data_IF_818613670629
#
_entry.id   IF_818613670629
#
_cell.length_a   1.000
_cell.length_b   1.000
_cell.length_c   1.000
_cell.angle_alpha   90.00
_cell.angle_beta   90.00
_cell.angle_gamma   90.00
#
_symmetry.space_group_name_H-M   'P 1'
#
loop_
_entity.id
_entity.type
_entity.pdbx_description
1 polymer ?
#
# COMPACT_ATOMS: atom_id res chain seq x y z
N UNK A 1 1.46 -33.85 31.31
CA UNK A 1 0.22 -33.13 30.12
C UNK A 1 0.24 -31.39 29.85
N UNK A 2 1.16 -30.72 29.50
CA UNK A 2 0.49 -29.33 29.75
C UNK A 2 -0.02 -29.27 27.43
N UNK A 3 -1.05 -28.62 27.95
CA UNK A 3 -1.92 -28.63 26.93
C UNK A 3 -1.26 -27.57 25.84
N UNK A 4 -1.17 -28.04 24.68
CA UNK A 4 -0.36 -27.39 23.56
C UNK A 4 -1.12 -25.85 22.72
N UNK A 5 -2.32 -25.60 23.19
CA UNK A 5 -2.93 -24.54 23.24
C UNK A 5 -2.23 -23.03 23.79
N UNK A 6 -1.38 -22.57 23.48
CA UNK A 6 -1.34 -21.08 23.51
C UNK A 6 -1.44 -21.07 21.95
N UNK A 7 -2.71 -20.82 22.06
CA UNK A 7 -3.26 -19.68 20.74
C UNK A 7 -2.24 -18.50 20.54
N UNK A 8 -2.02 -18.45 19.62
CA UNK A 8 -1.16 -17.26 19.39
C UNK A 8 -3.21 -15.88 19.34
N UNK A 9 -2.21 -15.28 20.58
CA UNK A 9 -3.31 -13.98 21.04
C UNK A 9 -3.31 -12.90 19.43
N UNK A 10 -3.74 -13.14 18.40
CA UNK A 10 -3.70 -12.60 18.21
C UNK A 10 -4.14 -11.13 18.53
N UNK A 11 -3.51 -10.25 18.67
CA UNK A 11 -3.62 -9.02 19.31
C UNK A 11 -5.28 -8.17 18.60
N UNK A 12 -6.32 -8.16 19.39
CA UNK A 12 -7.30 -7.72 18.23
C UNK A 12 -7.15 -6.28 17.88
N UNK A 13 -6.68 -6.05 16.92
CA UNK A 13 -7.13 -4.37 16.48
C UNK A 13 -8.79 -3.95 16.34
N UNK A 14 -8.91 -2.89 17.09
CA UNK A 14 -9.85 -2.12 17.32
C UNK A 14 -9.98 -0.39 16.39
N UNK A 15 -10.52 -0.28 15.64
CA UNK A 15 -10.45 0.48 15.40
C UNK A 15 -11.33 1.95 16.19
N UNK A 16 -11.00 2.89 16.82
CA UNK A 16 -11.66 3.89 17.41
C UNK A 16 -12.16 5.48 17.42
N UNK A 17 -11.39 5.74 16.00
CA UNK A 17 -11.70 6.66 15.38
C UNK A 17 -11.28 6.38 13.70
N UNK A 18 -11.99 7.48 13.00
CA UNK A 18 -11.65 7.73 11.44
C UNK A 18 -12.49 8.95 11.27
N UNK A 19 -11.04 9.37 9.92
CA UNK A 19 -11.83 10.60 9.13
C UNK A 19 -11.70 10.54 7.91
N UNK A 20 -12.48 10.84 7.28
CA UNK A 20 -12.05 10.96 5.55
C UNK A 20 -12.09 12.81 5.12
N UNK A 21 -11.40 13.37 5.07
CA UNK A 21 -11.69 14.40 4.06
C UNK A 21 -11.08 14.59 2.68
N UNK A 22 -11.60 16.07 1.84
CA UNK A 22 -11.16 16.17 0.74
C UNK A 22 -9.77 16.39 0.52
N UNK A 23 -8.83 15.40 -0.66
CA UNK A 23 -7.53 15.55 -0.64
C UNK A 23 -7.25 16.78 -1.60
N UNK A 24 -7.02 18.03 -0.95
CA UNK A 24 -6.15 18.76 -1.42
C UNK A 24 -4.09 18.86 -1.73
N UNK A 25 -3.79 19.34 -2.16
CA UNK A 25 -2.26 20.16 -2.60
C UNK A 25 -1.67 18.63 -3.05
N UNK A 26 -2.42 17.47 -3.37
CA UNK A 26 -1.76 15.95 -3.69
C UNK A 26 -2.02 15.52 -5.24
N UNK A 27 -1.31 15.24 -6.40
CA UNK A 27 -1.77 14.77 -7.25
C UNK A 27 -1.32 13.58 -7.93
N UNK A 28 -1.74 12.61 -8.07
CA UNK A 28 -0.92 11.19 -8.64
C UNK A 28 -0.30 10.66 -7.52
N UNK A 29 -0.88 10.80 -6.30
CA UNK A 29 0.18 10.29 -5.00
C UNK A 29 1.71 11.38 -4.63
N UNK A 30 1.53 12.41 -5.33
CA UNK A 30 2.73 13.30 -5.43
C UNK A 30 2.45 14.51 -4.68
N UNK A 31 2.82 15.39 -3.39
CA UNK A 31 2.18 16.65 -2.63
C UNK A 31 2.62 17.71 -4.02
N UNK A 32 1.97 18.14 -4.61
CA UNK A 32 1.96 19.19 -5.12
C UNK A 32 2.19 20.96 -4.78
N UNK A 33 1.47 20.94 -3.76
CA UNK A 33 0.78 21.94 -2.72
C UNK A 33 1.11 21.91 -1.00
N UNK A 34 2.34 22.06 -0.51
CA UNK A 34 2.22 21.04 0.98
C UNK A 34 1.43 22.18 1.73
N UNK A 35 1.10 23.46 1.86
CA UNK A 35 0.43 24.15 2.32
C UNK A 35 -0.87 23.63 2.59
N UNK A 36 -1.99 23.54 1.19
CA UNK A 36 -3.07 22.63 0.73
C UNK A 36 -2.77 21.12 1.28
N UNK A 37 -2.05 21.07 1.27
CA UNK A 37 -1.97 19.15 2.02
C UNK A 37 -2.03 19.15 3.49
N UNK A 38 -1.10 20.24 4.21
CA UNK A 38 -0.99 20.30 5.56
C UNK A 38 -2.65 20.75 6.12
N UNK A 39 -3.49 21.13 5.73
CA UNK A 39 -4.35 22.04 5.65
C UNK A 39 -5.58 20.96 5.67
N UNK A 40 -5.68 20.08 4.46
CA UNK A 40 -6.63 18.61 4.22
C UNK A 40 -6.17 17.37 5.54
N UNK A 41 -4.45 17.43 5.97
CA UNK A 41 -4.28 16.67 6.84
C UNK A 41 -4.25 17.01 8.19
N UNK A 42 -4.60 18.16 8.59
CA UNK A 42 -5.01 18.77 9.80
C UNK A 42 -7.06 18.30 10.33
N UNK A 43 -7.33 18.62 9.26
CA UNK A 43 -8.81 18.58 9.64
C UNK A 43 -9.33 16.93 9.42
N UNK A 44 -8.55 16.14 8.62
CA UNK A 44 -8.38 14.49 8.78
C UNK A 44 -7.72 14.03 10.30
N UNK A 45 -6.64 14.62 11.01
CA UNK A 45 -6.33 14.13 11.70
C UNK A 45 -7.23 14.77 13.00
N UNK A 46 -7.43 16.19 13.47
CA UNK A 46 -8.87 16.77 14.21
C UNK A 46 -9.99 15.70 13.95
N UNK A 47 -10.54 15.65 12.61
CA UNK A 47 -11.73 14.27 12.54
C UNK A 47 -11.58 13.13 13.26
N UNK A 48 -10.75 12.87 13.24
CA UNK A 48 -10.00 10.93 13.72
C UNK A 48 -9.92 11.26 15.56
N UNK A 49 -8.81 12.84 15.97
CA UNK A 49 -8.68 12.28 17.23
C UNK A 49 -10.50 12.42 18.38
N UNK A 50 -11.25 13.78 17.00
CA UNK A 50 -12.26 13.67 18.38
C UNK A 50 -13.39 12.59 18.34
N UNK A 51 -13.08 11.80 17.27
CA UNK A 51 -13.79 10.23 17.31
C UNK A 51 -13.38 9.55 18.52
N UNK A 52 -11.41 9.51 18.43
CA UNK A 52 -11.18 8.33 19.15
C UNK A 52 -10.96 8.97 20.65
N UNK A 53 -11.20 10.40 20.71
CA UNK A 53 -11.02 11.01 22.42
C UNK A 53 -9.54 10.75 22.83
N UNK A 54 -8.26 10.92 21.91
CA UNK A 54 -7.23 10.89 21.96
C UNK A 54 -6.68 11.96 21.41
N UNK A 55 -5.01 12.49 21.45
CA UNK A 55 -4.80 12.89 20.82
C UNK A 55 -3.36 12.22 20.29
N UNK A 56 -3.13 12.07 18.43
CA UNK A 56 -2.01 10.97 17.71
C UNK A 56 -0.65 12.44 17.63
N UNK A 57 0.43 11.71 18.51
CA UNK A 57 1.87 12.28 18.23
C UNK A 57 2.36 11.29 17.16
N UNK A 58 1.66 10.32 16.65
CA UNK A 58 2.81 9.39 15.88
C UNK A 58 2.08 8.55 15.15
N UNK A 59 2.16 8.28 13.76
CA UNK A 59 1.57 7.35 13.02
C UNK A 59 2.55 6.70 11.64
N UNK A 60 2.01 5.84 11.56
CA UNK A 60 2.28 4.95 10.05
C UNK A 60 1.79 5.66 8.72
N UNK A 61 2.88 5.77 7.89
CA UNK A 61 1.98 6.75 6.93
C UNK A 61 2.10 5.73 4.81
N UNK A 62 0.87 6.09 4.30
CA UNK A 62 0.62 5.40 3.12
C UNK A 62 1.64 6.45 2.20
N UNK A 63 2.60 5.86 1.25
CA UNK A 63 2.60 6.18 0.16
C UNK A 63 2.63 5.55 -1.21
N UNK A 64 2.09 5.92 -2.27
CA UNK A 64 1.69 5.66 -3.45
C UNK A 64 1.47 6.69 -4.02
N UNK A 65 2.51 6.67 -5.19
CA UNK A 65 2.76 7.45 -6.84
C UNK A 65 3.20 6.79 -7.57
N UNK A 66 3.69 7.27 -9.03
CA UNK A 66 4.43 6.66 -9.75
C UNK A 66 5.64 6.93 -9.53
N UNK A 67 6.13 7.63 -8.86
CA UNK A 67 7.81 7.23 -7.87
C UNK A 67 7.95 6.33 -7.24
N UNK A 68 7.42 5.59 -7.17
CA UNK A 68 7.42 4.24 -6.18
C UNK A 68 7.67 3.15 -7.47
N UNK A 69 9.00 2.54 -7.16
CA UNK A 69 9.38 1.24 -8.02
C UNK A 69 9.81 0.29 -7.19
N UNK A 70 9.99 -1.17 -7.64
CA UNK A 70 10.41 -2.33 -7.04
C UNK A 70 11.95 -2.96 -7.76
N UNK A 71 12.71 -3.15 -7.02
CA UNK A 71 13.91 -4.13 -7.67
C UNK A 71 14.04 -5.68 -6.96
N UNK A 72 13.79 -6.78 -7.47
CA UNK A 72 14.20 -8.07 -6.99
C UNK A 72 15.69 -8.10 -6.86
N UNK A 73 16.43 -8.45 -5.43
CA UNK A 73 17.30 -8.71 -4.94
C UNK A 73 18.08 -9.98 -4.71
N UNK A 74 19.25 -10.05 -4.63
CA UNK A 74 19.97 -11.22 -3.83
C UNK A 74 21.33 -11.51 -3.13
N UNK A 75 21.10 -11.93 -1.89
CA UNK A 75 22.00 -11.42 -0.76
C UNK A 75 22.78 -12.92 -0.49
N UNK A 76 24.12 -12.90 -0.34
CA UNK A 76 24.66 -14.45 0.07
C UNK A 76 25.43 -13.68 1.21
N UNK A 77 25.45 -14.91 1.80
CA UNK A 77 26.87 -15.01 3.45
C UNK A 77 27.40 -16.07 3.89
N UNK A 78 28.29 -16.38 4.37
CA UNK A 78 28.87 -17.35 4.72
C UNK A 78 28.22 -17.54 6.35
N UNK A 79 28.02 -18.88 6.69
CA UNK A 79 27.75 -18.39 8.42
C UNK A 79 28.92 -18.30 8.99
N UNK A 80 28.85 -17.42 10.43
CA UNK A 80 29.45 -17.32 11.39
C UNK A 80 30.13 -18.63 12.25
N UNK A 81 28.82 -18.77 12.92
CA UNK A 81 28.97 -19.90 13.40
C UNK A 81 29.88 -21.25 13.63
N UNK A 82 31.01 -21.67 13.99
CA UNK A 82 31.77 -22.61 13.89
C UNK A 82 31.49 -24.00 13.85
N UNK A 83 29.89 -23.93 14.60
CA UNK A 83 29.24 -25.15 13.97
C UNK A 83 28.24 -25.68 13.16
N UNK A 84 27.95 -24.28 12.17
CA UNK A 84 27.24 -24.39 11.49
C UNK A 84 25.66 -23.75 11.55
N UNK A 85 25.26 -23.64 12.94
CA UNK A 85 24.14 -22.84 12.87
C UNK A 85 24.02 -21.27 12.80
N UNK A 86 22.95 -21.43 12.37
CA UNK A 86 22.19 -20.17 11.69
C UNK A 86 22.08 -19.19 12.48
N UNK A 87 22.20 -17.82 12.98
CA UNK A 87 21.57 -17.07 14.11
C UNK A 87 20.93 -16.09 12.88
N UNK A 88 20.25 -15.24 14.55
CA UNK A 88 19.98 -14.27 14.01
C UNK A 88 20.51 -13.10 13.05
N UNK A 89 21.90 -12.50 14.28
CA UNK A 89 22.72 -12.00 13.08
C UNK A 89 23.34 -12.61 11.97
N UNK A 90 22.78 -13.70 11.17
CA UNK A 90 23.70 -14.05 9.90
C UNK A 90 22.73 -13.55 9.01
N UNK A 91 20.94 -13.45 9.62
CA UNK A 91 19.84 -13.22 8.82
C UNK A 91 20.54 -11.55 8.42
N UNK A 92 20.10 -11.14 9.50
CA UNK A 92 20.35 -9.48 9.17
C UNK A 92 21.35 -9.17 8.40
N UNK A 93 22.66 -10.05 8.40
CA UNK A 93 23.66 -10.18 7.07
C UNK A 93 23.18 -9.92 6.06
N UNK A 94 22.31 -11.12 5.71
CA UNK A 94 22.46 -11.67 4.43
C UNK A 94 21.16 -10.53 4.11
N UNK A 95 20.45 -10.31 4.44
CA UNK A 95 19.58 -8.83 4.11
C UNK A 95 19.76 -7.73 4.01
N UNK A 96 20.66 -7.54 4.99
CA UNK A 96 21.85 -6.35 4.49
C UNK A 96 22.72 -6.13 3.31
N UNK A 97 23.27 -7.46 2.96
CA UNK A 97 24.31 -7.66 1.64
C UNK A 97 22.91 -7.70 0.75
N UNK A 98 21.94 -7.80 0.64
CA UNK A 98 21.02 -8.04 -0.25
C UNK A 98 20.23 -6.51 -0.55
N UNK A 99 20.26 -5.85 0.36
CA UNK A 99 20.29 -4.58 0.49
C UNK A 99 21.05 -3.55 -0.20
N UNK A 100 21.67 -3.79 -0.03
CA UNK A 100 23.37 -3.51 -0.59
C UNK A 100 23.74 -3.24 -2.18
N UNK A 101 22.06 -2.55 -2.61
CA UNK A 101 22.10 -2.30 -4.19
C UNK A 101 22.56 -0.28 -4.46
N UNK A 102 22.85 -0.99 -5.81
CA UNK A 102 23.23 1.08 -6.63
C UNK A 102 21.86 1.35 -6.85
N UNK A 103 21.11 2.25 -5.58
CA UNK A 103 20.51 3.41 -6.27
C UNK A 103 21.09 4.96 -6.87
N UNK A 104 20.48 5.49 -7.49
CA UNK A 104 20.30 6.77 -7.86
C UNK A 104 19.98 7.70 -6.62
N UNK A 105 20.89 8.78 -6.39
CA UNK A 105 20.69 9.51 -5.00
C UNK A 105 19.39 10.44 -4.67
N UNK A 106 18.45 10.04 -5.89
CA UNK A 106 17.17 10.72 -5.66
C UNK A 106 16.43 9.76 -4.99
N UNK A 107 16.28 8.78 -5.17
CA UNK A 107 15.70 7.48 -4.76
C UNK A 107 16.68 6.87 -3.32
N UNK A 108 15.35 6.34 -2.33
CA UNK A 108 15.87 5.27 -1.15
C UNK A 108 15.32 4.18 -0.85
N UNK A 109 15.51 3.31 -0.34
CA UNK A 109 14.78 1.86 0.12
C UNK A 109 13.70 2.62 0.88
N UNK A 110 12.10 1.91 0.88
CA UNK A 110 11.82 2.03 1.91
C UNK A 110 10.93 0.65 2.43
N UNK A 111 11.45 -0.08 1.87
CA UNK A 111 10.98 -1.84 2.21
C UNK A 111 11.75 -2.55 2.01
N UNK A 112 12.75 -3.38 2.93
CA UNK A 112 13.24 -4.71 2.40
C UNK A 112 12.41 -5.88 3.01
N UNK A 113 12.14 -6.58 2.18
CA UNK A 113 11.15 -7.61 2.14
C UNK A 113 11.46 -9.00 1.67
N UNK A 114 12.18 -9.87 2.60
CA UNK A 114 12.76 -11.01 2.24
C UNK A 114 11.19 -12.18 2.07
N UNK A 115 11.92 -12.60 0.77
CA UNK A 115 10.60 -13.51 0.08
C UNK A 115 10.99 -15.14 0.56
N UNK A 116 11.91 -15.63 0.12
CA UNK A 116 12.66 -16.69 0.92
C UNK A 116 13.99 -17.03 0.73
N UNK A 117 14.66 -17.43 2.08
CA UNK A 117 15.93 -18.06 2.39
C UNK A 117 16.16 -19.38 1.55
N UNK A 118 17.79 -19.50 1.67
CA UNK A 118 18.21 -20.82 0.40
C UNK A 118 19.54 -20.80 1.56
N UNK A 119 19.52 -22.20 1.73
CA UNK A 119 20.31 -22.46 2.90
C UNK A 119 21.43 -23.61 2.18
N UNK A 120 22.45 -23.53 1.60
CA UNK A 120 23.57 -24.72 1.21
C UNK A 120 23.31 -24.78 -0.35
N UNK A 121 21.95 -24.18 -0.77
CA UNK A 121 21.43 -24.41 -2.12
C UNK A 121 19.84 -24.82 -2.03
N UNK A 122 19.42 -25.23 -0.78
CA UNK A 122 18.02 -25.77 -0.32
C UNK A 122 17.35 -24.37 -0.23
N UNK A 123 16.07 -24.27 -1.27
CA UNK A 123 15.46 -22.83 -1.53
C UNK A 123 13.54 -23.11 -0.95
N UNK A 124 13.41 -21.78 -0.65
CA UNK A 124 11.48 -22.11 0.19
C UNK A 124 11.86 -21.77 1.68
N UNK A 125 13.05 -21.95 2.14
CA UNK A 125 13.52 -21.74 3.89
C UNK A 125 12.51 -20.67 3.78
N UNK A 126 11.90 -20.53 5.01
CA UNK A 126 10.99 -19.14 5.55
C UNK A 126 12.14 -18.45 6.91
N UNK A 127 11.96 -19.07 7.58
CA UNK A 127 13.00 -19.07 8.86
C UNK A 127 14.09 -20.11 9.03
N UNK A 128 15.23 -19.68 8.63
CA UNK A 128 16.15 -20.07 9.20
C UNK A 128 17.49 -20.32 9.88
N UNK A 129 16.60 -19.97 11.00
CA UNK A 129 17.30 -19.56 12.47
C UNK A 129 16.97 -21.06 13.12
N UNK A 130 18.33 -21.40 13.50
CA UNK A 130 18.61 -22.98 14.40
C UNK A 130 18.98 -24.00 13.08
N UNK A 131 18.76 -23.54 12.14
CA UNK A 131 19.23 -24.40 10.85
C UNK A 131 20.49 -24.65 10.49
N UNK A 132 21.21 -25.71 10.29
CA UNK A 132 22.76 -26.02 10.11
C UNK A 132 22.85 -25.87 8.71
N UNK A 133 24.03 -25.07 8.49
CA UNK A 133 24.92 -24.78 7.06
C UNK A 133 25.85 -23.70 6.56
N UNK A 134 26.31 -23.48 5.76
CA UNK A 134 27.52 -23.10 5.38
C UNK A 134 27.17 -21.95 5.10
N UNK A 135 26.27 -22.22 3.80
CA UNK A 135 25.72 -20.49 3.52
C UNK A 135 24.16 -20.20 3.49
N UNK A 136 24.38 -19.31 3.53
CA UNK A 136 23.05 -18.38 3.71
C UNK A 136 22.68 -17.92 3.19
N UNK A 137 21.93 -17.54 2.19
CA UNK A 137 20.98 -16.79 0.68
C UNK A 137 20.01 -16.26 1.08
N UNK A 138 19.03 -15.28 0.53
CA UNK A 138 18.12 -14.56 0.88
C UNK A 138 17.51 -13.90 -0.72
N UNK A 139 16.31 -14.14 -0.75
CA UNK A 139 15.76 -13.37 -2.03
C UNK A 139 14.94 -12.14 -1.32
N UNK A 140 15.24 -11.28 -1.89
CA UNK A 140 14.29 -9.86 -1.19
C UNK A 140 13.41 -9.18 -2.41
N UNK A 141 12.76 -8.60 -1.48
CA UNK A 141 11.90 -7.81 -2.95
C UNK A 141 12.64 -6.25 -1.93
N UNK A 142 12.89 -5.13 -3.34
CA UNK A 142 13.09 -4.06 -2.28
C UNK A 142 12.18 -3.02 -2.91
N UNK A 143 11.22 -1.98 -2.10
CA UNK A 143 10.52 -1.51 -2.50
C UNK A 143 11.01 0.13 -2.61
N UNK A 144 11.13 0.83 -3.09
CA UNK A 144 11.98 2.41 -3.53
C UNK A 144 11.32 3.22 -3.62
N UNK A 145 11.44 4.63 -3.43
CA UNK A 145 10.63 5.86 -3.33
C UNK A 145 11.52 7.22 -4.02
N UNK A 146 11.31 8.10 -4.40
CA UNK A 146 11.67 9.23 -4.51
C UNK A 146 12.07 9.54 -3.38
N UNK A 147 13.13 10.48 -2.97
CA UNK A 147 13.39 10.46 -1.75
C UNK A 147 12.86 12.15 -1.60
N UNK A 148 12.63 12.86 -2.18
CA UNK A 148 11.99 14.12 -2.52
C UNK A 148 10.53 13.83 -1.92
N UNK A 149 9.88 13.17 -2.57
CA UNK A 149 8.39 12.89 -2.39
C UNK A 149 8.46 12.19 -1.14
N UNK A 150 9.21 11.39 -0.18
CA UNK A 150 9.18 11.02 1.26
C UNK A 150 9.58 12.14 2.28
N UNK A 151 10.17 12.77 1.55
CA UNK A 151 10.78 14.31 2.26
C UNK A 151 9.51 15.02 2.93
N UNK A 152 9.14 15.49 1.62
CA UNK A 152 7.64 16.02 1.35
C UNK A 152 6.71 15.66 2.55
N UNK A 153 6.41 14.41 2.52
CA UNK A 153 5.19 13.57 3.22
C UNK A 153 6.09 14.17 4.63
N UNK A 154 7.06 13.57 4.97
CA UNK A 154 7.58 14.01 5.91
C UNK A 154 7.44 14.95 6.73
N UNK A 155 7.19 16.02 6.49
CA UNK A 155 7.85 17.69 6.29
C UNK A 155 6.19 18.25 6.58
N UNK A 156 5.35 17.81 6.19
CA UNK A 156 3.79 17.95 5.85
C UNK A 156 3.26 17.23 6.73
N UNK A 157 3.85 16.27 7.24
CA UNK A 157 2.94 15.59 8.63
C UNK A 157 3.58 16.22 9.88
N UNK A 158 4.98 16.95 9.83
CA UNK A 158 5.60 17.04 10.88
C UNK A 158 5.42 18.83 11.50
N UNK A 159 4.79 19.26 10.20
CA UNK A 159 4.05 20.47 10.49
C UNK A 159 2.90 20.75 10.80
N UNK A 160 2.24 19.07 10.87
CA UNK A 160 0.48 19.00 11.63
C UNK A 160 0.89 18.42 13.11
N UNK A 161 2.40 18.68 13.47
CA UNK A 161 2.66 18.44 14.89
C UNK A 161 2.53 16.17 14.98
N UNK A 162 2.53 15.69 13.78
CA UNK A 162 2.95 14.03 13.87
C UNK A 162 3.99 13.73 13.23
N UNK A 163 4.62 12.68 14.48
CA UNK A 163 5.90 12.40 13.96
C UNK A 163 5.52 10.57 13.01
N UNK A 164 6.30 11.06 11.96
CA UNK A 164 6.35 9.50 11.22
C UNK A 164 7.05 8.87 11.57
N UNK A 165 6.49 7.27 12.11
CA UNK A 165 7.20 6.27 12.68
C UNK A 165 7.89 5.59 11.08
N UNK A 166 6.86 5.24 10.60
CA UNK A 166 7.42 4.64 9.13
C UNK A 166 6.83 4.79 7.77
N UNK A 167 7.08 4.78 6.85
CA UNK A 167 6.65 5.00 5.52
C UNK A 167 6.07 4.12 4.84
N UNK A 168 5.62 3.64 4.32
CA UNK A 168 4.63 1.81 4.41
C UNK A 168 4.26 2.20 2.50
N UNK A 169 4.73 1.15 1.84
CA UNK A 169 3.84 1.36 0.24
C UNK A 169 2.70 1.42 0.65
N UNK A 170 1.66 2.11 0.02
CA UNK A 170 0.01 1.59 0.14
C UNK A 170 -0.58 0.37 -0.69
N UNK A 171 -0.19 -0.56 -1.56
CA UNK A 171 -0.20 -1.60 -1.89
C UNK A 171 -0.04 -2.72 -1.08
N UNK A 172 1.23 -2.55 -0.59
CA UNK A 172 1.72 -3.62 0.89
C UNK A 172 0.36 -3.19 1.86
N UNK A 173 0.43 -1.92 2.65
CA UNK A 173 -0.23 -1.77 3.34
C UNK A 173 -1.97 -2.73 3.31
N UNK A 174 -2.64 -1.92 2.18
CA UNK A 174 -4.21 -2.59 1.73
C UNK A 174 -3.88 -4.14 1.84
N UNK A 175 -2.65 -4.84 1.23
CA UNK A 175 -2.76 -6.27 1.09
C UNK A 175 -3.04 -6.79 2.58
N UNK A 176 -2.80 -6.23 3.74
CA UNK A 176 -2.15 -6.74 4.93
C UNK A 176 -4.12 -6.90 5.37
N UNK A 177 -5.05 -6.01 4.85
CA UNK A 177 -6.48 -5.65 5.34
C UNK A 177 -7.16 -6.71 4.63
N UNK A 178 -6.91 -7.06 3.37
CA UNK A 178 -7.93 -7.20 2.44
C UNK A 178 -7.37 -8.57 2.22
N UNK A 179 -6.00 -9.32 2.25
CA UNK A 179 -5.73 -10.73 1.22
C UNK A 179 -5.42 -11.56 2.54
N UNK A 180 -6.04 -12.45 2.45
CA UNK A 180 -5.90 -13.87 3.19
C UNK A 180 -4.27 -14.59 3.26
N UNK A 181 -3.63 -15.43 3.66
CA UNK A 181 -2.89 -16.02 3.68
C UNK A 181 -2.65 -16.98 2.46
N UNK A 182 -3.90 -17.93 2.58
CA UNK A 182 -3.95 -18.40 1.41
C UNK A 182 -3.93 -18.16 0.00
N UNK A 183 -4.26 -16.17 -0.21
CA UNK A 183 -4.79 -16.14 -1.46
C UNK A 183 -3.39 -15.63 -1.03
N UNK A 184 -2.09 -14.80 -0.80
CA UNK A 184 -0.54 -14.87 -0.74
C UNK A 184 -0.14 -15.89 -1.25
N UNK A 185 -0.14 -17.08 -0.68
CA UNK A 185 0.26 -18.44 -0.70
C UNK A 185 0.78 -19.14 -2.01
N UNK A 186 -1.21 -19.38 -2.46
CA UNK A 186 -1.15 -19.41 -3.98
C UNK A 186 -0.84 -18.51 -5.19
N UNK A 187 -0.61 -17.22 -4.88
CA UNK A 187 -0.03 -16.39 -5.64
C UNK A 187 -1.61 -15.54 -6.24
N UNK A 188 -1.50 -14.20 -5.76
CA UNK A 188 -2.53 -13.20 -6.14
C UNK A 188 -1.93 -11.82 -6.54
N UNK A 189 -2.65 -11.20 -7.21
CA UNK A 189 -2.48 -9.74 -7.48
C UNK A 189 -3.64 -8.02 -6.37
N UNK A 190 -3.39 -7.80 -5.91
CA UNK A 190 -3.95 -6.89 -5.31
C UNK A 190 -3.88 -5.54 -6.11
N UNK A 191 -5.23 -4.40 -6.61
CA UNK A 191 -5.46 -3.30 -7.08
C UNK A 191 -5.83 -2.49 -6.16
N UNK A 192 -5.04 -1.53 -5.89
CA UNK A 192 -5.51 -0.75 -5.65
C UNK A 192 -5.86 0.44 -6.08
N UNK A 193 -7.15 0.51 -6.38
CA UNK A 193 -7.51 1.79 -7.47
C UNK A 193 -8.19 2.79 -6.64
N UNK A 194 -7.25 3.77 -6.34
CA UNK A 194 -7.61 5.17 -6.04
C UNK A 194 -7.82 6.16 -6.60
N UNK A 195 -8.26 7.89 -6.07
CA UNK A 195 -8.76 8.92 -7.31
C UNK A 195 -7.42 9.17 -8.28
N UNK A 196 -6.41 9.12 -7.98
CA UNK A 196 -5.39 9.81 -8.98
C UNK A 196 -4.38 8.58 -9.19
N UNK A 197 -4.20 7.47 -8.68
CA UNK A 197 -3.72 6.60 -8.75
C UNK A 197 -3.82 5.02 -8.51
N UNK A 198 -2.78 3.95 -8.95
CA UNK A 198 -3.55 2.69 -9.06
C UNK A 198 -2.33 1.81 -8.37
N UNK A 199 -2.55 1.50 -7.25
CA UNK A 199 -1.23 0.65 -6.24
C UNK A 199 -1.33 -1.10 -6.56
N UNK A 200 -0.27 -1.52 -7.54
CA UNK A 200 -0.29 -2.67 -7.59
C UNK A 200 0.38 -3.57 -6.89
N UNK A 201 0.44 -4.60 -5.77
CA UNK A 201 1.23 -5.44 -5.08
C UNK A 201 0.85 -7.41 -5.85
N UNK A 202 1.57 -8.04 -6.12
CA UNK A 202 1.95 -9.02 -6.52
C UNK A 202 2.37 -9.67 -5.57
N UNK A 203 1.81 -11.06 -4.92
CA UNK A 203 2.01 -12.00 -3.98
C UNK A 203 2.25 -14.02 -5.14
N UNK A 204 3.07 -14.27 -4.80
CA UNK A 204 3.65 -15.68 -4.40
C UNK A 204 4.30 -15.97 -3.91
N UNK A 205 3.95 -17.07 -3.52
CA UNK A 205 4.49 -17.98 -2.28
C UNK A 205 4.75 -17.42 -0.96
N UNK A 206 3.80 -16.50 -0.54
CA UNK A 206 3.19 -15.71 0.15
C UNK A 206 4.02 -14.38 0.31
N UNK A 207 5.54 -14.05 -0.27
CA UNK A 207 6.06 -13.16 -0.58
C UNK A 207 5.31 -12.07 -1.73
N UNK A 208 5.59 -10.60 -1.19
CA UNK A 208 5.45 -9.58 -2.27
C UNK A 208 6.58 -9.72 -3.03
N UNK A 209 6.22 -10.04 -4.47
CA UNK A 209 7.47 -9.92 -5.64
C UNK A 209 7.02 -8.93 -6.93
N UNK A 210 5.92 -8.16 -6.41
CA UNK A 210 6.37 -7.12 -7.62
C UNK A 210 5.42 -5.98 -7.07
N UNK A 211 5.89 -4.81 -6.74
CA UNK A 211 5.23 -3.63 -6.06
C UNK A 211 5.50 -2.42 -7.45
N UNK A 212 4.62 -1.63 -7.57
CA UNK A 212 4.22 -0.60 -8.69
C UNK A 212 2.95 0.11 -8.64
N UNK A 213 2.92 1.63 -9.21
CA UNK A 213 2.00 2.48 -8.70
C UNK A 213 1.69 3.33 -10.40
N UNK A 214 0.59 3.25 -11.41
CA UNK A 214 0.50 3.68 -12.18
C UNK A 214 -0.59 4.91 -11.66
N UNK A 215 -0.02 6.19 -12.51
CA UNK A 215 -0.60 7.66 -11.89
C UNK A 215 -1.68 8.02 -12.79
N UNK A 216 -2.73 6.70 -12.84
CA UNK A 216 -4.22 6.97 -13.11
C UNK A 216 -4.93 6.37 -11.80
N UNK A 217 -6.23 6.77 -12.12
CA UNK A 217 -7.36 6.53 -11.32
C UNK A 217 -8.90 6.43 -11.36
N UNK A 218 -9.55 6.28 -10.43
CA UNK A 218 -11.47 6.89 -10.38
C UNK A 218 -11.31 8.74 -10.98
N UNK A 219 -10.71 8.91 -10.43
CA UNK A 219 -10.78 10.91 -10.76
C UNK A 219 -10.99 11.11 -12.63
N UNK A 220 -10.04 9.84 -13.36
CA UNK A 220 -10.07 10.06 -14.43
C UNK A 220 -11.22 9.61 -15.10
N UNK A 221 -12.28 8.86 -14.35
CA UNK A 221 -13.43 8.47 -14.85
C UNK A 221 -14.21 9.29 -14.65
N UNK A 222 -14.18 10.09 -13.81
CA UNK A 222 -14.91 11.47 -13.38
C UNK A 222 -14.42 12.80 -14.26
N UNK A 223 -13.24 12.66 -14.66
CA UNK A 223 -12.99 13.45 -16.12
C UNK A 223 -13.41 13.13 -17.36
N UNK A 224 -13.64 12.18 -17.33
CA UNK A 224 -14.10 11.64 -18.96
C UNK A 224 -15.69 11.68 -18.88
N UNK A 225 -16.15 11.65 -17.50
CA UNK A 225 -17.67 12.25 -17.57
C UNK A 225 -18.38 13.24 -17.69
N UNK A 226 -17.44 14.06 -16.92
CA UNK A 226 -17.34 15.92 -17.33
C UNK A 226 -17.23 16.01 -18.64
N UNK A 227 -16.25 15.35 -19.23
CA UNK A 227 -16.09 16.10 -20.98
C UNK A 227 -17.09 15.73 -21.80
N UNK A 228 -17.44 14.13 -21.54
CA UNK A 228 -18.47 13.18 -22.47
C UNK A 228 -19.77 14.07 -21.94
N UNK A 229 -20.50 14.62 -20.89
CA UNK A 229 -21.40 15.15 -20.30
C UNK A 229 -21.28 16.72 -20.51
N UNK A 230 -20.04 17.41 -20.44
CA UNK A 230 -20.31 18.75 -20.45
C UNK A 230 -20.89 19.55 -19.21
N UNK A 231 -20.23 18.40 -18.39
CA UNK A 231 -20.76 19.34 -16.98
C UNK A 231 -19.50 19.09 -15.97
N UNK A 232 -19.95 20.10 -14.92
CA UNK A 232 -18.88 20.62 -13.53
C UNK A 232 -17.70 18.85 -13.44
N UNK A 233 -16.67 18.93 -13.23
CA UNK A 233 -15.88 17.81 -12.58
C UNK A 233 -17.06 17.20 -10.93
N UNK A 234 -17.26 18.76 -9.88
CA UNK A 234 -18.46 18.12 -9.39
C UNK A 234 -19.84 17.25 -9.28
N UNK A 235 -20.13 18.00 -10.51
CA UNK A 235 -21.59 16.99 -11.03
C UNK A 235 -20.99 15.54 -11.82
N UNK A 236 -19.82 15.51 -12.27
CA UNK A 236 -19.83 14.13 -12.88
C UNK A 236 -19.13 13.12 -11.57
N UNK A 237 -18.72 13.67 -10.63
CA UNK A 237 -18.39 12.60 -9.51
C UNK A 237 -19.50 12.26 -8.74
N UNK A 238 -20.61 13.40 -9.05
CA UNK A 238 -22.11 12.77 -8.17
C UNK A 238 -22.72 11.85 -9.21
N UNK A 239 -22.72 12.04 -10.62
CA UNK A 239 -23.40 11.09 -11.34
C UNK A 239 -22.81 9.26 -11.17
N UNK A 240 -21.46 9.66 -10.82
CA UNK A 240 -20.12 8.23 -11.06
C UNK A 240 -20.71 7.56 -9.89
N UNK A 241 -21.07 8.54 -8.75
CA UNK A 241 -20.76 7.90 -7.37
C UNK A 241 -22.70 7.32 -7.35
N UNK A 242 -23.28 8.15 -7.83
CA UNK A 242 -25.03 7.83 -7.82
C UNK A 242 -25.47 6.56 -9.15
N UNK A 243 -24.66 6.58 -10.03
CA UNK A 243 -24.75 5.49 -10.87
C UNK A 243 -24.29 4.09 -9.87
N UNK A 244 -23.19 3.90 -9.45
CA UNK A 244 -22.24 2.91 -8.60
C UNK A 244 -23.47 2.48 -7.35
N UNK A 245 -24.03 3.25 -6.65
CA UNK A 245 -24.83 3.15 -6.05
C UNK A 245 -26.00 2.35 -6.57
N UNK A 246 -26.59 2.43 -7.37
CA UNK A 246 -28.04 2.29 -7.73
C UNK A 246 -27.37 0.85 -8.81
N UNK A 247 -26.52 0.30 -9.48
CA UNK A 247 -26.10 -0.61 -9.48
C UNK A 247 -25.85 -1.73 -8.55
N UNK A 248 -25.66 -1.15 -7.73
CA UNK A 248 -25.13 -1.76 -5.98
C UNK A 248 -26.80 -2.23 -5.89
N UNK A 249 -27.98 -1.62 -5.55
CA UNK A 249 -29.44 -2.03 -5.49
C UNK A 249 -29.85 -2.74 -6.51
N UNK A 250 -29.66 -2.60 -7.68
CA UNK A 250 -30.11 -3.20 -8.95
C UNK A 250 -29.35 -5.14 -8.87
N UNK A 251 -28.16 -5.37 -8.85
CA UNK A 251 -27.88 -6.40 -8.11
C UNK A 251 -28.33 -7.17 -7.04
N UNK A 252 -29.07 -6.47 -5.83
CA UNK A 252 -29.49 -6.93 -4.91
C UNK A 252 -31.14 -7.32 -4.91
N UNK A 253 -31.43 -7.01 -6.41
CA UNK A 253 -33.34 -7.27 -6.44
C UNK A 253 -33.98 -6.45 -6.47
N UNK A 254 -33.59 -5.14 -5.85
CA UNK A 254 -34.25 -3.88 -4.89
C UNK A 254 -35.14 -3.15 -5.92
N UNK A 255 -34.74 -3.09 -7.37
CA UNK A 255 -35.30 -2.10 -8.37
C UNK A 255 -35.66 -2.55 -9.37
N UNK A 256 -36.84 -2.13 -10.53
CA UNK A 256 -36.59 -2.40 -11.76
C UNK A 256 -36.48 -0.83 -12.73
N UNK A 257 -35.36 -0.42 -12.17
CA UNK A 257 -34.93 0.67 -13.17
C UNK A 257 -34.26 0.86 -14.37
N UNK A 258 -35.51 1.57 -15.36
CA UNK A 258 -34.81 1.70 -16.46
C UNK A 258 -34.09 2.20 -17.09
N UNK A 259 -33.49 2.42 -18.59
CA UNK A 259 -32.35 2.47 -18.96
C UNK A 259 -31.90 4.24 -18.73
N UNK A 260 -33.34 4.84 -18.25
CA UNK A 260 -32.81 6.40 -18.62
C UNK A 260 -32.66 6.79 -16.92
N UNK A 261 -31.49 7.41 -16.38
CA UNK A 261 -30.93 8.11 -15.79
C UNK A 261 -31.30 9.82 -15.39
N UNK A 262 -32.29 9.62 -13.99
CA UNK A 262 -32.37 11.55 -14.20
C UNK A 262 -31.80 12.25 -13.67
N UNK A 263 -31.00 13.27 -14.06
CA UNK A 263 -30.01 14.23 -13.47
C UNK A 263 -30.31 15.42 -13.03
N UNK A 264 -32.22 15.50 -12.48
CA UNK A 264 -32.75 16.54 -11.71
C UNK A 264 -32.56 16.00 -10.39
N UNK A 265 -32.71 14.13 -10.29
CA UNK A 265 -32.20 14.03 -8.25
C UNK A 265 -31.30 14.39 -8.31
N UNK A 266 -30.23 14.31 -8.62
CA UNK A 266 -28.61 15.08 -8.40
C UNK A 266 -28.02 16.34 -8.63
N UNK A 267 -29.40 17.31 -8.64
CA UNK A 267 -29.18 18.68 -8.63
C UNK A 267 -28.19 19.18 -9.76
N UNK A 268 -28.63 18.40 -10.60
CA UNK A 268 -27.51 18.83 -12.11
C UNK A 268 -28.89 19.35 -13.01
N UNK A 269 -28.57 20.67 -13.15
CA UNK A 269 -29.93 21.12 -14.28
C UNK A 269 -29.65 21.20 -15.54
N UNK A 270 -27.97 20.93 -16.36
CA UNK A 270 -27.47 20.94 -17.41
C UNK A 270 -27.77 19.87 -18.10
N UNK A 271 -28.61 18.97 -17.89
CA UNK A 271 -29.05 17.45 -18.71
C UNK A 271 -30.04 16.95 -17.57
N UNK A 272 -31.19 16.80 -18.35
CA UNK A 272 -32.59 15.99 -17.80
C UNK A 272 -32.26 15.31 -17.57
N UNK A 273 -31.93 13.77 -18.72
CA UNK A 273 -32.10 12.72 -18.82
C UNK A 273 -30.99 12.03 -19.63
N UNK A 274 -30.18 10.97 -19.10
CA UNK A 274 -29.04 10.29 -20.14
C UNK A 274 -29.52 9.01 -19.88
N UNK A 275 -29.12 8.04 -21.14
CA UNK A 275 -29.31 6.48 -20.68
C UNK A 275 -27.86 6.23 -19.92
N UNK A 276 -28.08 4.93 -18.92
CA UNK A 276 -27.38 4.38 -18.13
C UNK A 276 -26.82 3.76 -19.02
N UNK A 277 -26.87 3.14 -20.04
CA UNK A 277 -25.91 2.51 -20.83
C UNK A 277 -24.96 3.01 -21.65
N UNK A 278 -24.99 4.72 -21.80
CA UNK A 278 -24.47 5.61 -22.67
C UNK A 278 -23.50 5.54 -21.31
N UNK A 279 -23.45 5.90 -20.40
CA UNK A 279 -22.79 6.26 -19.23
C UNK A 279 -21.82 4.97 -18.55
N UNK A 280 -21.99 4.14 -18.71
CA UNK A 280 -21.62 3.20 -18.24
C UNK A 280 -21.05 2.17 -19.59
N UNK A 281 -21.54 2.09 -20.66
CA UNK A 281 -20.83 1.58 -22.02
C UNK A 281 -20.16 2.06 -22.80
N UNK A 282 -20.03 3.68 -22.79
CA UNK A 282 -19.46 4.31 -23.63
C UNK A 282 -18.74 5.39 -23.08
N UNK A 283 -18.39 5.32 -21.77
CA UNK A 283 -17.54 6.46 -20.89
C UNK A 283 -16.73 6.04 -20.27
N UNK A 284 -17.66 5.25 -19.02
CA UNK A 284 -16.76 4.31 -18.11
C UNK A 284 -16.35 3.65 -18.40
N UNK A 285 -16.68 2.44 -18.59
CA UNK A 285 -15.82 1.25 -19.18
C UNK A 285 -14.76 0.99 -19.65
N UNK A 286 -14.37 2.60 -20.98
CA UNK A 286 -13.20 2.11 -21.52
C UNK A 286 -12.24 2.83 -21.00
N UNK A 287 -12.18 3.78 -20.17
CA UNK A 287 -11.51 4.18 -18.83
C UNK A 287 -11.24 3.08 -18.02
N UNK A 288 -12.16 2.52 -17.42
CA UNK A 288 -11.68 1.23 -16.55
C UNK A 288 -10.82 0.44 -17.28
N UNK A 289 -11.07 0.06 -18.84
CA UNK A 289 -10.10 -0.94 -19.72
C UNK A 289 -8.99 -0.56 -19.44
N UNK A 290 -8.84 0.68 -20.02
CA UNK A 290 -7.97 0.92 -20.10
C UNK A 290 -6.59 0.72 -18.99
N UNK A 291 -7.35 1.33 -17.87
CA UNK A 291 -6.45 1.23 -16.57
C UNK A 291 -6.04 -0.28 -16.21
N UNK A 292 -7.15 -1.41 -16.16
CA UNK A 292 -6.78 -2.93 -16.24
C UNK A 292 -5.33 -3.27 -17.36
N UNK A 293 -5.99 -2.92 -18.56
CA UNK A 293 -4.59 -3.39 -19.93
C UNK A 293 -3.43 -2.28 -19.24
N UNK A 294 -3.38 -1.57 -18.64
CA UNK A 294 -2.01 -0.94 -18.11
C UNK A 294 -1.24 -1.93 -17.15
N UNK A 295 -2.58 -1.84 -15.92
CA UNK A 295 -1.76 -3.20 -15.24
C UNK A 295 -1.85 -4.35 -15.57
N UNK A 296 -2.76 -5.15 -16.63
CA UNK A 296 -2.13 -5.94 -17.61
C UNK A 296 -0.69 -6.42 -17.57
N UNK A 297 -0.03 -5.18 -18.52
CA UNK A 297 1.19 -4.60 -19.32
C UNK A 297 2.03 -4.90 -18.10
N UNK A 298 1.87 -4.42 -17.22
CA UNK A 298 2.87 -4.36 -16.01
C UNK A 298 3.15 -5.56 -15.43
N UNK A 299 2.24 -6.71 -15.35
CA UNK A 299 2.60 -7.85 -14.66
C UNK A 299 3.42 -8.85 -15.71
N UNK A 300 2.43 -8.64 -17.34
CA UNK A 300 2.96 -9.45 -18.03
C UNK A 300 4.70 -9.25 -18.14
N UNK A 301 5.28 -7.99 -18.20
CA UNK A 301 6.29 -7.64 -18.22
C UNK A 301 7.80 -8.47 -17.32
N UNK A 302 6.89 -8.80 -16.17
CA UNK A 302 7.11 -9.28 -14.90
C UNK A 302 6.60 -10.81 -14.90
N UNK A 303 6.64 -11.34 -15.90
CA UNK A 303 6.19 -12.65 -16.46
C UNK A 303 5.14 -13.53 -14.86
N UNK A 304 3.88 -12.57 -14.80
CA UNK A 304 3.79 -12.56 -13.77
C UNK A 304 2.08 -13.21 -13.47
N UNK A 305 1.28 -13.04 -14.98
CA UNK A 305 0.49 -13.18 -15.23
C UNK A 305 -0.14 -14.52 -14.87
N UNK A 306 0.75 -15.84 -15.46
CA UNK A 306 0.75 -16.78 -14.81
C UNK A 306 1.05 -17.29 -13.88
N UNK A 307 1.29 -16.97 -12.83
CA UNK A 307 1.94 -17.02 -11.10
C UNK A 307 0.24 -16.56 -10.27
N UNK A 308 -0.31 -15.88 -10.74
CA UNK A 308 -1.43 -15.58 -10.00
C UNK A 308 -2.58 -15.95 -9.71
N UNK A 309 -2.91 -17.40 -9.45
CA UNK A 309 -4.04 -18.59 -10.04
C UNK A 309 -5.12 -17.92 -8.88
N UNK A 310 -5.14 -17.52 -7.67
CA UNK A 310 -6.26 -16.56 -7.11
C UNK A 310 -6.29 -15.77 -7.32
N UNK A 311 -5.72 -14.96 -8.73
CA UNK A 311 -6.67 -13.97 -9.37
C UNK A 311 -6.54 -12.88 -8.97
N UNK A 312 -7.18 -11.72 -9.08
CA UNK A 312 -6.94 -10.16 -8.73
C UNK A 312 -8.17 -9.83 -8.15
N UNK A 313 -7.39 -8.65 -6.47
CA UNK A 313 -8.39 -8.52 -5.54
C UNK A 313 -8.20 -7.20 -5.81
N UNK A 314 -9.47 -6.33 -5.92
CA UNK A 314 -9.58 -4.86 -6.53
C UNK A 314 -9.87 -4.47 -4.84
N UNK A 315 -9.74 -3.26 -4.58
CA UNK A 315 -9.70 -2.39 -3.35
C UNK A 315 -9.22 -1.26 -3.62
N UNK A 316 -9.51 0.04 -2.73
CA UNK A 316 -9.92 1.59 -2.79
C UNK A 316 -10.99 1.71 -3.65
N UNK A 317 -10.99 3.58 -3.22
CA UNK A 317 -12.66 3.74 -3.61
C UNK A 317 -12.64 3.84 -4.92
N UNK A 318 -12.23 3.51 -5.55
CA UNK A 318 -12.06 3.38 -7.15
C UNK A 318 -13.09 1.81 -7.59
N UNK A 319 -12.80 0.54 -6.79
CA UNK A 319 -13.17 -0.34 -6.63
C UNK A 319 -15.06 -0.37 -6.49
N UNK A 320 -15.32 0.55 -6.02
CA UNK A 320 -16.70 1.23 -6.33
C UNK A 320 -17.62 1.33 -7.48
N UNK A 321 -16.52 2.14 -8.37
CA UNK A 321 -17.41 2.35 -9.73
C UNK A 321 -17.66 1.24 -10.16
N UNK A 322 -19.07 1.75 -11.45
CA UNK A 322 -19.84 0.41 -11.50
C UNK A 322 -19.19 0.20 -12.63
N UNK A 323 -19.08 -1.43 -13.11
CA UNK A 323 -18.93 -2.35 -13.59
C UNK A 323 -17.13 -2.66 -13.67
N UNK A 324 -16.29 -2.15 -12.58
CA UNK A 324 -15.19 -2.45 -12.26
C UNK A 324 -14.91 -3.57 -12.52
N UNK A 325 -15.88 -4.58 -11.66
CA UNK A 325 -14.84 -6.03 -11.91
C UNK A 325 -15.34 -6.63 -13.11
N UNK A 326 -16.22 -6.29 -14.10
CA UNK A 326 -16.70 -6.86 -15.27
C UNK A 326 -15.14 -6.21 -16.07
N UNK A 327 -14.80 -5.20 -15.97
CA UNK A 327 -13.37 -4.49 -16.77
C UNK A 327 -12.52 -5.22 -16.34
N UNK A 328 -11.89 -5.54 -15.30
CA UNK A 328 -11.14 -6.07 -14.55
C UNK A 328 -11.37 -7.62 -15.26
N UNK A 329 -12.35 -8.44 -14.92
CA UNK A 329 -11.99 -10.11 -15.69
C UNK A 329 -12.18 -9.97 -16.70
N UNK A 330 -12.33 -9.02 -17.73
CA UNK A 330 -12.36 -9.04 -19.20
C UNK A 330 -11.08 -8.45 -19.20
N UNK A 331 -10.19 -7.67 -19.07
CA UNK A 331 -8.91 -7.21 -19.56
C UNK A 331 -7.74 -8.42 -18.77
N UNK A 332 -7.99 -8.64 -17.80
CA UNK A 332 -7.13 -9.40 -17.03
C UNK A 332 -6.80 -10.77 -17.09
N UNK A 333 -8.21 -11.31 -17.16
CA UNK A 333 -8.63 -12.93 -18.34
C UNK A 333 -8.15 -13.57 -16.61
N UNK A 334 -8.84 -13.05 -15.67
CA UNK A 334 -8.26 -14.03 -14.16
C UNK A 334 -9.29 -13.93 -13.38
N UNK A 335 -9.61 -14.34 -12.05
CA UNK A 335 -10.43 -14.31 -11.28
C UNK A 335 -10.88 -12.83 -10.84
N UNK A 336 -11.68 -12.17 -10.48
CA UNK A 336 -11.62 -10.98 -9.97
C UNK A 336 -12.51 -11.02 -8.59
N UNK A 337 -12.50 -10.63 -7.44
CA UNK A 337 -12.99 -10.40 -6.19
C UNK A 337 -13.26 -8.76 -6.27
N UNK A 338 -13.78 -7.96 -5.14
CA UNK A 338 -13.43 -6.76 -4.41
C UNK A 338 -13.44 -7.29 -2.70
N UNK A 339 -11.91 -6.54 -2.75
CA UNK A 339 -11.57 -6.57 -0.86
C UNK A 339 -11.73 -5.30 -0.41
N UNK A 340 -12.55 -6.06 1.17
CA UNK A 340 -12.94 -5.27 2.12
C UNK A 340 -12.01 -5.62 3.26
N UNK A 341 -11.54 -4.61 4.32
CA UNK A 341 -11.16 -4.54 5.36
C UNK A 341 -11.50 -6.02 6.01
N UNK A 342 -10.53 -6.82 7.02
CA UNK A 342 -10.82 -8.03 7.45
C UNK A 342 -10.42 -7.81 8.91
N UNK A 343 -11.00 -8.85 9.78
CA UNK A 343 -9.71 -8.87 10.91
C UNK A 343 -9.62 -8.19 11.76
N UNK A 344 -10.44 -6.71 11.94
CA UNK A 344 -10.90 -5.87 12.91
C UNK A 344 -11.74 -5.32 13.46
N UNK A 345 -11.96 -5.12 14.55
CA UNK A 345 -13.37 -4.91 16.00
C UNK A 345 -13.05 -3.11 15.75
N UNK A 346 -14.16 -3.11 16.34
CA UNK A 346 -14.42 -1.43 16.71
C UNK A 346 -15.70 -0.77 15.67
N UNK A 347 -15.42 0.42 14.94
CA UNK A 347 -16.29 1.08 13.98
C UNK A 347 -16.13 0.22 12.80
N UNK A 348 -16.88 -1.08 12.52
CA UNK A 348 -16.34 -1.81 11.85
C UNK A 348 -17.53 -1.42 10.66
N UNK A 349 -19.14 -0.82 11.24
CA UNK A 349 -19.65 -0.59 9.84
C UNK A 349 -19.55 0.46 9.05
N UNK A 350 -18.23 1.59 9.13
CA UNK A 350 -17.83 2.79 8.77
C UNK A 350 -16.76 2.41 7.80
N UNK A 351 -15.58 1.10 8.73
CA UNK A 351 -15.00 0.57 7.57
C UNK A 351 -14.70 -0.72 7.14
N UNK A 352 -15.79 -1.06 6.61
CA UNK A 352 -16.12 -1.89 5.94
C UNK A 352 -16.40 -2.14 4.57
N UNK A 353 -15.74 -0.82 3.66
CA UNK A 353 -15.73 -0.29 2.20
C UNK A 353 -13.93 -0.51 2.20
N UNK A 354 -14.15 -0.87 0.44
CA UNK A 354 -13.09 -0.78 -0.04
C UNK A 354 -11.77 0.25 0.38
N UNK A 355 -12.71 1.65 0.33
CA UNK A 355 -12.02 2.79 0.52
C UNK A 355 -11.05 3.12 1.81
N UNK A 356 -11.35 2.08 2.61
CA UNK A 356 -10.42 2.10 3.89
C UNK A 356 -9.74 1.16 3.91
N UNK A 357 -8.94 0.40 3.29
CA UNK A 357 -8.11 -0.67 3.08
C UNK A 357 -6.43 -0.29 3.25
N UNK A 358 -6.23 0.62 2.79
CA UNK A 358 -5.07 1.12 3.40
C UNK A 358 -4.82 1.78 4.55
N UNK A 359 -5.70 2.78 5.08
CA UNK A 359 -5.81 2.96 6.56
C UNK A 359 -5.70 1.58 7.23
N UNK A 360 -6.96 0.92 7.26
CA UNK A 360 -6.99 -0.23 8.12
C UNK A 360 -5.51 -1.44 7.98
N UNK A 361 -5.02 -1.36 6.71
CA UNK A 361 -4.22 -1.87 6.73
C UNK A 361 -2.82 -1.48 7.10
N UNK A 362 -2.61 -0.13 7.32
CA UNK A 362 -1.68 0.48 8.20
C UNK A 362 -1.63 -0.18 9.75
N UNK A 363 -2.76 0.01 10.50
CA UNK A 363 -2.94 -0.19 11.82
C UNK A 363 -2.71 -1.75 11.73
N UNK A 364 -2.77 -2.49 11.11
CA UNK A 364 -2.30 -4.07 10.67
C UNK A 364 -1.11 -4.43 10.77
N UNK A 365 -0.58 -3.54 9.56
CA UNK A 365 0.94 -3.79 9.43
C UNK A 365 2.11 -3.12 10.97
N UNK A 366 0.76 -2.31 11.43
CA UNK A 366 2.18 -1.79 12.92
C UNK A 366 1.75 -2.75 13.80
N UNK A 367 0.51 -3.16 14.31
CA UNK A 367 0.12 -4.35 14.58
C UNK A 367 1.24 -5.32 14.92
N UNK A 368 1.39 -6.06 13.31
CA UNK A 368 2.15 -7.25 13.73
C UNK A 368 3.85 -6.81 13.35
N UNK A 369 3.97 -5.71 13.42
CA UNK A 369 5.25 -5.02 13.66
C UNK A 369 5.65 -5.22 15.43
N UNK A 370 4.92 -4.74 15.84
CA UNK A 370 5.01 -4.20 17.23
C UNK A 370 4.73 -6.26 18.03
N UNK A 371 4.39 -7.13 17.15
CA UNK A 371 4.36 -8.29 18.03
C UNK A 371 5.68 -8.57 17.55
N UNK A 372 6.38 -8.56 16.69
CA UNK A 372 7.74 -9.42 16.23
C UNK A 372 9.12 -8.74 17.13
N UNK A 373 8.26 -7.52 18.02
CA UNK A 373 9.59 -6.85 19.01
C UNK A 373 9.66 -7.63 20.12
N UNK A 374 9.66 -8.93 20.66
CA UNK A 374 10.21 -9.20 22.63
C UNK A 374 11.16 -9.31 22.41
N UNK A 375 12.37 -9.13 21.64
CA UNK A 375 13.74 -9.65 21.59
C UNK A 375 14.53 -8.38 21.13
N UNK A 376 15.03 -7.40 22.16
CA UNK A 376 16.86 -6.33 21.91
C UNK A 376 15.95 -5.49 20.55
N UNK A 377 15.67 -4.13 21.55
CA UNK A 377 15.79 -2.56 20.94
C UNK A 377 16.98 -2.30 19.71
N UNK A 378 16.97 -2.76 19.15
CA UNK A 378 17.63 -2.33 17.61
C UNK A 378 17.30 -1.15 17.41
N UNK A 379 16.58 0.08 17.64
CA UNK A 379 17.35 1.09 17.31
C UNK A 379 18.07 1.52 16.03
N UNK A 380 18.48 0.96 14.83
CA UNK A 380 19.44 2.08 14.07
C UNK A 380 18.81 3.21 14.24
N UNK A 381 19.63 3.84 14.77
CA UNK A 381 20.26 5.07 15.21
C UNK A 381 21.17 4.91 14.55
N UNK A 382 21.54 5.31 13.58
CA UNK A 382 22.99 5.59 13.27
C UNK A 382 23.49 6.90 13.34
N UNK A 383 23.75 6.21 14.72
CA UNK A 383 24.73 7.56 14.98
C UNK A 383 25.87 7.72 14.20
N UNK A 384 26.03 8.77 13.17
CA UNK A 384 27.11 9.36 12.97
C UNK A 384 28.33 9.26 14.05
N UNK A 385 29.27 9.00 14.36
CA UNK A 385 30.13 9.64 15.41
C UNK A 385 30.06 10.81 15.58
N UNK A 386 29.53 11.25 16.74
CA UNK A 386 29.95 12.62 17.44
C UNK A 386 31.01 13.04 17.70
N UNK A 387 31.24 14.01 16.85
CA UNK A 387 33.17 14.86 16.83
C UNK A 387 34.01 14.78 18.19
N UNK A 388 33.77 13.24 18.78
CA UNK A 388 34.68 13.01 19.62
C UNK A 388 36.35 12.70 19.16
N UNK A 389 36.16 12.23 18.53
CA UNK A 389 37.41 11.30 17.83
C UNK A 389 38.54 12.72 17.36
N UNK A 390 38.13 13.32 16.61
CA UNK A 390 38.59 14.07 15.80
C UNK A 390 39.22 15.41 16.35
N UNK A 391 38.74 15.33 18.00
CA UNK A 391 39.09 16.71 19.13
C UNK A 391 40.44 15.96 19.92
N UNK A 392 40.62 14.64 19.48
CA UNK A 392 41.98 13.88 20.35
C UNK A 392 43.05 14.30 19.40
N UNK A 393 42.76 13.78 17.89
CA UNK A 393 43.79 13.50 16.57
C UNK A 393 44.47 15.25 16.34
N UNK A 394 43.59 16.73 16.98
CA UNK A 394 44.22 17.66 16.83
C UNK A 394 44.63 18.33 17.87
N UNK A 395 44.80 17.50 19.32
CA UNK A 395 45.54 17.86 20.28
C UNK A 395 46.65 17.21 20.49
N UNK A 396 46.65 15.87 20.03
CA UNK A 396 48.49 15.82 20.10
C UNK A 396 49.19 16.12 18.53
N UNK A 397 48.53 16.18 18.07
CA UNK A 397 49.47 17.20 17.45
C UNK A 397 49.99 18.49 17.22
N UNK A 398 49.03 19.06 18.14
CA UNK A 398 49.87 20.22 18.65
C UNK A 398 51.12 20.60 19.48
N UNK A 399 51.38 19.10 20.00
CA UNK A 399 52.07 19.51 21.04
C UNK A 399 53.25 18.52 20.18
N UNK A 400 53.41 18.35 19.15
CA UNK A 400 54.72 17.83 18.46
C UNK A 400 54.89 18.71 17.55
N UNK A 401 54.64 20.27 17.27
CA UNK A 401 55.30 20.88 16.40
C UNK A 401 55.99 22.17 17.38
N UNK A 402 57.65 22.51 17.04
CA UNK A 402 58.79 22.83 18.07
C UNK A 402 58.16 24.52 18.15
#
# INVERSE_FOLDING_TARGET
>A
QLSSDQALLTKEVNIVGISSVESKGIKKGQIVNIEEAVEATIASVEGAERMAGSNLGSAYVAIGGAHVSCQNSHGVVAISDPDGEINGSDVDRVIEAASAISLPASREIIHVLPREFIVDGEAGVRDPVGMSGVRLEVNTHLVTASSASVKNLKKALNQVGINVIEVVFSGLAASEAVLSKTEKELGCCLIDVGGGTTSIAAFIDGGLTYSGVLPIGATNVTNDLAIGLRVSLESAEKIKIALSSDDSKRKKGKDNVGDEFDMNSLGIDELKKVSRKTLTEGIIRPRLNEIFTMVRLQLDRENLGSRIPSGVILTGGGAETVGVVDSARRMMSLPVRIGIPKEVGGLIDDIMNPLYSTPVGLIIFASNQEALEPVSSFSTKFKLPSKGVFGKIVETIKDLLP
#
